data_IF_038112276558
#
_entry.id   IF_038112276558
#
_cell.length_a   1.000
_cell.length_b   1.000
_cell.length_c   1.000
_cell.angle_alpha   90.00
_cell.angle_beta   90.00
_cell.angle_gamma   90.00
#
_symmetry.space_group_name_H-M   'P 1'
#
loop_
_entity.id
_entity.type
_entity.pdbx_description
1 polymer ?
#
# COMPACT_ATOMS: atom_id res chain seq x y z
N UNK A 1 25.56 -99.50 -21.66
CA UNK A 1 24.87 -100.47 -20.95
C UNK A 1 23.96 -101.60 -21.83
N UNK A 2 24.39 -102.91 -22.07
CA UNK A 2 23.69 -103.74 -22.82
C UNK A 2 22.39 -103.98 -21.56
N UNK A 3 21.23 -103.96 -21.87
CA UNK A 3 20.04 -104.50 -20.90
C UNK A 3 19.69 -105.89 -21.75
N UNK A 4 20.40 -106.78 -21.52
CA UNK A 4 19.96 -107.71 -21.63
C UNK A 4 18.84 -108.40 -21.02
N UNK A 5 18.30 -109.21 -21.34
CA UNK A 5 16.85 -109.91 -20.52
C UNK A 5 17.30 -110.94 -21.24
N UNK A 6 18.01 -112.21 -20.02
CA UNK A 6 17.51 -113.29 -20.98
C UNK A 6 16.25 -113.82 -21.47
N UNK A 7 16.65 -114.92 -22.43
CA UNK A 7 15.19 -115.47 -23.09
C UNK A 7 14.62 -116.04 -21.85
N UNK A 8 13.51 -116.29 -21.67
CA UNK A 8 12.60 -117.27 -20.85
C UNK A 8 13.11 -118.72 -20.90
N UNK A 9 13.72 -119.23 -19.87
CA UNK A 9 14.32 -121.04 -20.21
C UNK A 9 13.09 -121.71 -20.99
N UNK A 10 11.71 -121.73 -21.33
CA UNK A 10 11.03 -122.75 -21.68
C UNK A 10 11.39 -122.18 -23.33
N UNK A 11 11.77 -120.58 -23.54
CA UNK A 11 12.09 -120.68 -25.11
C UNK A 11 13.51 -121.17 -25.24
N UNK A 12 14.32 -121.09 -24.48
CA UNK A 12 15.73 -121.72 -24.95
C UNK A 12 15.59 -123.31 -25.21
N UNK A 13 14.56 -123.84 -24.65
CA UNK A 13 14.47 -125.22 -24.58
C UNK A 13 13.84 -125.81 -26.08
N UNK A 14 12.67 -124.64 -26.32
CA UNK A 14 12.41 -124.78 -27.27
C UNK A 14 12.95 -124.49 -28.68
N UNK A 15 14.12 -123.81 -28.71
CA UNK A 15 14.69 -122.98 -30.03
C UNK A 15 16.24 -123.89 -30.14
N UNK A 16 16.49 -124.88 -28.91
CA UNK A 16 18.14 -125.05 -29.29
C UNK A 16 18.92 -124.11 -28.36
N UNK A 17 20.04 -124.63 -28.26
CA UNK A 17 21.54 -123.47 -27.43
C UNK A 17 21.83 -122.22 -28.66
N UNK A 18 21.81 -122.64 -29.84
CA UNK A 18 22.34 -121.74 -31.00
C UNK A 18 21.12 -121.05 -31.62
N UNK A 19 19.92 -121.54 -31.52
CA UNK A 19 18.45 -120.94 -31.98
C UNK A 19 18.47 -119.60 -31.13
N UNK A 20 18.26 -120.21 -29.69
CA UNK A 20 18.08 -119.08 -28.54
C UNK A 20 19.33 -117.98 -29.03
N UNK A 21 20.29 -118.46 -28.91
CA UNK A 21 21.73 -117.23 -29.16
C UNK A 21 21.14 -116.39 -30.03
N UNK A 22 20.93 -116.82 -31.55
CA UNK A 22 20.58 -116.16 -32.64
C UNK A 22 19.07 -115.13 -32.28
N UNK A 23 18.59 -115.62 -31.49
CA UNK A 23 16.85 -114.96 -31.29
C UNK A 23 17.53 -113.81 -30.69
N UNK A 24 18.20 -114.26 -29.58
CA UNK A 24 18.82 -113.10 -28.69
C UNK A 24 19.42 -112.04 -29.16
N UNK A 25 20.28 -112.31 -30.03
CA UNK A 25 21.06 -111.56 -31.18
C UNK A 25 20.37 -110.67 -31.83
N UNK A 26 19.05 -111.47 -32.53
CA UNK A 26 17.82 -110.60 -33.66
C UNK A 26 17.16 -109.48 -32.90
N UNK A 27 16.97 -109.41 -31.44
CA UNK A 27 16.04 -109.00 -30.68
C UNK A 27 16.57 -107.77 -30.55
N UNK A 28 17.89 -108.05 -29.49
CA UNK A 28 19.14 -106.75 -29.36
C UNK A 28 19.68 -105.90 -30.82
N UNK A 29 19.40 -106.40 -31.75
CA UNK A 29 19.70 -105.82 -32.87
C UNK A 29 17.97 -104.93 -33.44
N UNK A 30 17.00 -105.66 -33.48
CA UNK A 30 16.05 -105.02 -33.03
C UNK A 30 15.73 -103.73 -32.65
N UNK A 31 15.83 -104.01 -31.85
CA UNK A 31 15.45 -102.86 -30.16
C UNK A 31 16.75 -101.78 -30.53
N UNK A 32 18.00 -101.82 -30.93
CA UNK A 32 18.79 -100.65 -30.84
C UNK A 32 18.53 -100.23 -32.57
N UNK A 33 17.83 -100.84 -33.14
CA UNK A 33 17.26 -100.27 -34.19
C UNK A 33 16.19 -99.16 -34.11
N UNK A 34 15.00 -99.37 -33.10
CA UNK A 34 13.39 -99.37 -32.50
C UNK A 34 14.87 -97.87 -31.41
N UNK A 35 15.56 -98.16 -30.98
CA UNK A 35 15.98 -97.14 -30.10
C UNK A 35 17.00 -95.98 -30.65
N UNK A 36 17.30 -96.28 -31.84
CA UNK A 36 18.16 -95.57 -33.03
C UNK A 36 16.54 -94.62 -33.68
N UNK A 37 15.61 -95.09 -34.13
CA UNK A 37 14.75 -94.85 -34.34
C UNK A 37 14.19 -93.78 -33.66
N UNK A 38 13.75 -93.74 -32.26
CA UNK A 38 12.69 -93.35 -31.29
C UNK A 38 13.44 -91.84 -30.92
N UNK A 39 15.65 -92.04 -30.68
CA UNK A 39 15.88 -91.13 -30.23
C UNK A 39 16.11 -90.05 -31.47
N UNK A 40 16.11 -90.55 -32.75
CA UNK A 40 16.10 -89.79 -34.13
C UNK A 40 14.50 -89.03 -34.08
N UNK A 41 13.22 -89.83 -33.97
CA UNK A 41 12.02 -88.74 -34.23
C UNK A 41 11.63 -87.82 -33.03
N UNK A 42 12.92 -87.93 -31.58
CA UNK A 42 12.43 -87.38 -31.04
C UNK A 42 13.32 -86.31 -30.91
N UNK A 43 14.85 -86.54 -31.55
CA UNK A 43 15.70 -85.24 -31.91
C UNK A 43 15.04 -84.38 -32.92
N UNK A 44 14.86 -85.12 -33.85
CA UNK A 44 13.46 -84.06 -35.09
C UNK A 44 12.38 -83.30 -34.50
N UNK A 45 11.56 -84.09 -33.48
CA UNK A 45 10.21 -83.03 -33.11
C UNK A 45 11.46 -82.19 -31.83
N UNK A 46 12.05 -82.35 -31.19
CA UNK A 46 12.98 -81.41 -30.03
C UNK A 46 13.25 -80.08 -31.47
N UNK A 47 14.42 -80.68 -32.57
CA UNK A 47 14.41 -79.75 -33.09
C UNK A 47 13.50 -78.55 -34.08
N UNK A 48 12.39 -79.45 -34.09
CA UNK A 48 11.14 -78.42 -34.63
C UNK A 48 10.54 -77.29 -34.30
N UNK A 49 10.29 -77.94 -32.77
CA UNK A 49 9.72 -77.10 -31.32
C UNK A 49 10.43 -76.39 -31.25
N UNK A 50 12.30 -76.31 -30.78
CA UNK A 50 13.03 -75.36 -30.95
C UNK A 50 13.35 -74.67 -31.77
N UNK A 51 13.01 -74.83 -33.54
CA UNK A 51 13.04 -73.83 -34.25
C UNK A 51 12.07 -72.89 -34.46
N UNK A 52 10.25 -73.73 -33.98
CA UNK A 52 9.31 -72.96 -33.84
C UNK A 52 9.34 -71.90 -33.20
N UNK A 53 10.00 -71.94 -31.82
CA UNK A 53 10.18 -71.06 -30.60
C UNK A 53 10.70 -70.24 -30.66
N UNK A 54 11.68 -70.75 -31.55
CA UNK A 54 13.31 -69.36 -32.03
C UNK A 54 12.51 -68.45 -33.06
N UNK A 55 11.47 -69.07 -33.98
CA UNK A 55 11.05 -68.20 -35.02
C UNK A 55 9.76 -67.12 -34.16
N UNK A 56 9.25 -67.44 -33.62
CA UNK A 56 7.89 -67.23 -32.64
C UNK A 56 8.84 -65.59 -31.92
N UNK A 57 9.64 -66.12 -31.37
CA UNK A 57 10.47 -65.15 -30.38
C UNK A 57 11.22 -64.13 -31.23
N UNK A 58 11.85 -64.31 -32.56
CA UNK A 58 11.87 -63.33 -33.50
C UNK A 58 10.69 -62.60 -33.90
N UNK A 59 9.76 -62.94 -34.10
CA UNK A 59 8.78 -61.91 -34.66
C UNK A 59 8.46 -61.40 -33.42
N UNK A 60 7.84 -61.58 -32.06
CA UNK A 60 7.95 -60.79 -31.12
C UNK A 60 8.85 -59.54 -30.90
N UNK A 61 10.50 -60.08 -31.09
CA UNK A 61 11.20 -58.99 -30.72
C UNK A 61 11.11 -58.18 -32.28
N UNK A 62 10.96 -58.47 -33.07
CA UNK A 62 10.84 -57.80 -34.55
C UNK A 62 9.46 -56.75 -34.23
N UNK A 63 8.33 -56.97 -33.96
CA UNK A 63 7.43 -56.45 -33.46
C UNK A 63 7.28 -55.54 -32.39
N UNK A 64 7.85 -55.84 -30.95
CA UNK A 64 8.41 -54.95 -30.24
C UNK A 64 9.05 -53.98 -30.50
N UNK A 65 10.36 -53.85 -31.44
CA UNK A 65 11.17 -52.98 -31.59
C UNK A 65 10.24 -52.34 -33.03
N UNK A 66 9.44 -52.55 -33.15
CA UNK A 66 8.39 -51.24 -33.89
C UNK A 66 8.13 -51.16 -33.26
N UNK A 67 7.01 -51.03 -32.38
CA UNK A 67 6.31 -50.40 -31.21
C UNK A 67 7.31 -49.53 -30.30
N UNK A 68 8.58 -50.03 -29.90
CA UNK A 68 9.63 -49.19 -29.21
C UNK A 68 10.15 -48.24 -30.26
N UNK A 69 10.08 -48.63 -31.26
CA UNK A 69 10.21 -46.93 -32.19
C UNK A 69 9.41 -46.10 -32.47
N UNK A 70 7.97 -46.71 -32.92
CA UNK A 70 7.02 -45.56 -32.52
C UNK A 70 6.71 -44.77 -31.52
N UNK A 71 6.91 -45.46 -30.38
CA UNK A 71 6.74 -44.70 -29.07
C UNK A 71 7.85 -43.22 -29.10
N UNK A 72 8.83 -44.09 -29.62
CA UNK A 72 10.33 -42.93 -29.26
C UNK A 72 10.01 -41.75 -30.74
N UNK A 73 9.28 -42.12 -31.58
CA UNK A 73 8.62 -40.97 -32.64
C UNK A 73 7.67 -40.71 -31.76
N UNK A 74 6.67 -40.97 -31.45
CA UNK A 74 5.76 -40.17 -30.57
C UNK A 74 6.01 -39.07 -29.64
N UNK A 75 6.90 -39.92 -28.59
CA UNK A 75 7.74 -38.83 -27.54
C UNK A 75 8.58 -37.94 -28.24
N UNK A 76 9.55 -37.77 -29.54
CA UNK A 76 9.60 -36.55 -30.11
C UNK A 76 8.74 -35.71 -30.40
N UNK A 77 8.12 -36.08 -31.18
CA UNK A 77 7.03 -35.18 -31.31
C UNK A 77 6.10 -34.06 -30.39
N UNK A 78 5.93 -35.11 -29.41
CA UNK A 78 5.32 -34.48 -27.80
C UNK A 78 6.24 -33.39 -27.58
N UNK A 79 7.55 -33.77 -27.40
CA UNK A 79 8.29 -32.55 -26.76
C UNK A 79 8.73 -31.69 -27.69
N UNK A 80 8.40 -32.39 -29.11
CA UNK A 80 8.84 -30.96 -30.04
C UNK A 80 7.27 -29.89 -29.71
N UNK A 81 6.26 -30.31 -29.73
CA UNK A 81 5.07 -29.39 -29.42
C UNK A 81 5.51 -28.76 -28.45
N UNK A 82 5.47 -29.04 -27.11
CA UNK A 82 5.75 -28.71 -25.70
C UNK A 82 6.74 -27.61 -26.06
N UNK A 83 7.75 -27.67 -26.34
CA UNK A 83 8.98 -26.56 -26.60
C UNK A 83 8.67 -25.66 -28.04
N UNK A 84 7.55 -26.06 -28.83
CA UNK A 84 6.87 -24.78 -29.47
C UNK A 84 5.84 -23.84 -28.54
N UNK A 85 5.26 -24.92 -27.61
CA UNK A 85 4.26 -24.01 -27.12
C UNK A 85 5.02 -23.39 -25.61
N UNK A 86 5.73 -23.74 -24.85
CA UNK A 86 6.58 -23.45 -24.41
C UNK A 86 7.34 -21.75 -24.69
N UNK A 87 7.82 -22.04 -26.31
CA UNK A 87 8.49 -20.76 -26.35
C UNK A 87 7.73 -19.72 -27.24
N UNK A 88 6.17 -19.96 -27.43
CA UNK A 88 4.56 -19.34 -27.50
C UNK A 88 4.32 -18.66 -26.26
N UNK A 89 4.82 -19.21 -25.22
CA UNK A 89 3.63 -19.10 -23.82
C UNK A 89 4.89 -17.59 -23.57
N UNK A 90 6.21 -18.14 -23.42
CA UNK A 90 7.28 -16.82 -23.20
C UNK A 90 7.57 -15.69 -24.24
N UNK A 91 6.84 -15.83 -25.34
CA UNK A 91 6.38 -14.69 -25.98
C UNK A 91 5.51 -13.75 -26.09
N UNK A 92 4.71 -14.28 -25.70
CA UNK A 92 3.37 -14.26 -25.21
C UNK A 92 3.32 -13.00 -23.56
N UNK A 93 3.71 -13.82 -22.58
CA UNK A 93 4.41 -13.21 -21.30
C UNK A 93 5.27 -12.16 -21.40
N UNK A 94 5.90 -12.36 -22.24
CA UNK A 94 6.84 -10.92 -22.46
C UNK A 94 6.03 -9.96 -23.25
N UNK A 95 4.71 -10.18 -24.27
CA UNK A 95 4.12 -9.03 -25.09
C UNK A 95 3.07 -8.75 -23.68
N UNK A 96 2.59 -9.09 -23.18
CA UNK A 96 2.14 -8.95 -21.63
C UNK A 96 2.86 -7.96 -20.71
N UNK A 97 3.57 -8.06 -20.35
CA UNK A 97 4.40 -7.70 -19.53
C UNK A 97 5.03 -6.24 -20.00
N UNK A 98 5.51 -6.28 -21.25
CA UNK A 98 5.61 -5.00 -21.88
C UNK A 98 4.15 -4.07 -22.30
N UNK A 99 3.37 -4.57 -22.70
CA UNK A 99 2.14 -3.66 -22.15
C UNK A 99 1.67 -3.14 -20.99
N UNK A 100 1.83 -4.19 -19.63
CA UNK A 100 1.47 -3.45 -18.87
C UNK A 100 2.66 -2.57 -18.10
N UNK A 101 3.28 -2.24 -18.62
CA UNK A 101 4.72 -1.63 -18.30
C UNK A 101 4.14 -0.28 -18.84
N UNK A 102 3.39 -0.23 -20.29
CA UNK A 102 3.22 0.76 -21.28
C UNK A 102 2.53 1.43 -20.75
N UNK A 103 1.65 1.25 -19.65
CA UNK A 103 0.14 1.20 -19.20
C UNK A 103 0.20 1.55 -18.13
N UNK A 104 0.77 1.01 -17.25
CA UNK A 104 1.48 1.66 -15.69
C UNK A 104 2.18 3.12 -16.11
N UNK A 105 2.99 3.10 -17.19
CA UNK A 105 3.77 4.10 -17.49
C UNK A 105 2.67 5.49 -18.06
N UNK A 106 1.74 5.26 -18.85
CA UNK A 106 0.64 6.23 -18.93
C UNK A 106 -0.02 6.93 -17.79
N UNK A 107 -0.15 6.11 -16.69
CA UNK A 107 -0.85 6.14 -15.43
C UNK A 107 -0.36 7.09 -14.61
N UNK A 108 0.87 6.99 -14.33
CA UNK A 108 2.06 7.57 -13.45
C UNK A 108 1.80 8.95 -14.38
N UNK A 109 1.59 8.88 -15.49
CA UNK A 109 2.22 10.25 -16.76
C UNK A 109 0.70 10.92 -16.03
N UNK A 110 -0.41 10.55 -16.04
CA UNK A 110 -1.63 11.15 -15.66
C UNK A 110 -2.22 11.56 -14.61
N UNK A 111 -1.56 11.19 -13.79
CA UNK A 111 -1.86 11.06 -11.93
C UNK A 111 -0.67 12.18 -11.91
N UNK A 112 0.61 12.18 -12.55
CA UNK A 112 1.08 13.40 -11.83
C UNK A 112 1.01 14.96 -13.18
N UNK A 113 0.21 14.77 -13.81
CA UNK A 113 -0.33 16.05 -14.41
C UNK A 113 -1.53 16.66 -13.67
N UNK A 114 -2.56 15.26 -13.43
CA UNK A 114 -3.44 15.85 -12.40
C UNK A 114 -3.02 16.45 -10.58
N UNK A 115 -1.83 15.67 -10.17
CA UNK A 115 -1.64 16.24 -9.14
C UNK A 115 -0.75 17.77 -9.62
N UNK A 116 0.20 18.26 -10.79
CA UNK A 116 0.21 19.22 -10.84
C UNK A 116 -0.79 20.14 -10.86
N UNK A 117 -1.92 20.12 -11.66
CA UNK A 117 -3.03 20.92 -11.73
C UNK A 117 -4.07 20.91 -10.12
N UNK A 118 -3.92 19.96 -9.14
CA UNK A 118 -4.84 20.43 -7.85
C UNK A 118 -3.72 21.33 -7.65
N UNK A 119 -2.00 21.25 -7.68
CA UNK A 119 -1.23 22.06 -6.86
C UNK A 119 -1.55 23.35 -7.54
N UNK A 120 -1.28 23.53 -8.36
CA UNK A 120 -1.88 24.69 -8.55
C UNK A 120 -3.23 25.94 -8.82
N UNK A 121 -4.25 25.03 -8.63
CA UNK A 121 -5.62 25.31 -8.18
C UNK A 121 -5.56 25.71 -6.38
N UNK A 122 -5.19 25.17 -5.59
CA UNK A 122 -5.24 25.19 -4.26
C UNK A 122 -3.52 26.15 -4.28
N UNK A 123 -3.12 26.55 -4.95
CA UNK A 123 -2.07 27.61 -4.48
C UNK A 123 -2.20 29.06 -5.17
N UNK A 124 -3.12 29.08 -6.19
CA UNK A 124 -4.07 30.22 -6.32
C UNK A 124 -5.33 30.31 -5.65
N UNK A 125 -6.18 29.47 -4.94
CA UNK A 125 -7.09 29.53 -4.01
C UNK A 125 -6.33 30.89 -3.01
N UNK A 126 -5.60 29.76 -2.33
CA UNK A 126 -4.14 30.59 -1.10
C UNK A 126 -3.75 31.94 -1.41
N UNK A 127 -3.84 31.77 -2.75
CA UNK A 127 -3.21 33.73 -2.81
C UNK A 127 -4.58 34.22 -2.56
N UNK A 128 -5.35 34.23 -3.84
CA UNK A 128 -7.03 35.03 -3.43
C UNK A 128 -7.29 34.86 -1.97
N UNK A 129 -7.51 33.83 -1.27
CA UNK A 129 -7.58 34.25 -0.04
C UNK A 129 -7.06 34.87 1.15
N UNK A 130 -5.60 34.73 0.84
CA UNK A 130 -4.59 35.61 1.57
C UNK A 130 -5.03 37.27 1.10
N UNK A 131 -5.33 37.59 0.01
CA UNK A 131 -5.33 38.78 -0.73
C UNK A 131 -6.91 39.49 -0.37
N UNK A 132 -7.50 38.80 0.43
CA UNK A 132 -9.33 39.10 0.84
C UNK A 132 -9.04 39.34 2.03
N UNK A 133 -8.03 38.52 2.68
CA UNK A 133 -7.85 38.97 4.01
C UNK A 133 -6.85 39.92 4.23
N UNK A 134 -5.82 40.66 3.15
CA UNK A 134 -5.18 42.03 3.34
C UNK A 134 -6.12 42.92 3.34
N UNK A 135 -7.07 43.25 2.44
CA UNK A 135 -8.41 43.44 1.94
C UNK A 135 -9.46 43.88 3.19
N UNK A 136 -9.33 43.06 4.07
CA UNK A 136 -10.31 43.01 5.14
C UNK A 136 -9.37 43.69 6.34
N UNK A 137 -8.25 43.40 6.26
CA UNK A 137 -7.41 44.42 7.19
C UNK A 137 -7.43 45.57 7.09
N UNK A 138 -7.22 45.71 5.77
CA UNK A 138 -7.32 47.23 5.75
C UNK A 138 -7.99 48.39 5.69
N UNK A 139 -9.47 47.40 5.62
CA UNK A 139 -10.56 47.92 5.74
C UNK A 139 -11.05 48.67 7.53
N UNK A 140 -10.56 47.16 7.91
CA UNK A 140 -10.58 47.56 9.75
C UNK A 140 -9.45 48.02 10.41
N UNK A 141 -8.45 48.17 9.99
CA UNK A 141 -7.34 49.60 10.33
C UNK A 141 -7.86 50.79 9.95
N UNK A 142 -8.82 51.13 9.00
CA UNK A 142 -9.39 52.42 7.98
C UNK A 142 -10.51 52.58 9.21
N UNK A 143 -11.24 51.80 9.25
CA UNK A 143 -12.49 51.91 10.50
C UNK A 143 -11.90 52.38 11.88
N UNK A 144 -10.74 51.62 12.20
CA UNK A 144 -10.61 51.82 13.58
C UNK A 144 -9.80 53.17 13.79
N UNK A 145 -8.70 53.72 12.41
CA UNK A 145 -8.25 55.06 12.56
C UNK A 145 -9.33 55.72 12.91
N UNK A 146 -10.38 55.64 12.01
CA UNK A 146 -11.17 56.55 11.61
C UNK A 146 -11.94 56.73 13.20
N UNK A 147 -12.41 55.65 13.86
CA UNK A 147 -12.92 55.64 14.82
C UNK A 147 -12.24 56.54 16.15
N UNK A 148 -11.20 56.31 16.36
CA UNK A 148 -9.89 57.20 17.01
C UNK A 148 -10.12 58.20 16.95
N UNK A 149 -9.87 58.94 15.57
CA UNK A 149 -9.95 60.26 15.05
C UNK A 149 -10.95 61.09 15.89
N UNK A 150 -12.40 60.14 15.49
CA UNK A 150 -13.71 60.98 15.82
C UNK A 150 -13.92 60.74 17.71
N UNK A 151 -13.08 59.82 18.27
CA UNK A 151 -12.83 60.05 19.82
C UNK A 151 -11.91 61.14 20.07
N UNK A 152 -10.78 61.19 19.35
CA UNK A 152 -10.03 62.57 19.63
C UNK A 152 -10.71 63.76 19.82
N UNK A 153 -11.61 64.00 18.59
CA UNK A 153 -12.30 65.27 18.58
C UNK A 153 -13.11 65.51 19.43
N UNK A 154 -13.93 64.26 19.34
CA UNK A 154 -14.93 64.68 20.80
C UNK A 154 -14.32 64.86 22.02
N UNK A 155 -12.97 64.37 22.40
CA UNK A 155 -12.48 64.52 23.86
C UNK A 155 -12.24 65.70 23.68
N UNK A 156 -11.27 66.24 22.69
CA UNK A 156 -11.13 67.97 22.15
C UNK A 156 -12.00 68.80 22.39
N UNK A 157 -13.47 68.58 22.06
CA UNK A 157 -14.59 69.35 22.33
C UNK A 157 -15.08 69.28 23.81
N UNK A 158 -15.13 67.81 24.44
CA UNK A 158 -15.29 68.05 25.91
C UNK A 158 -14.40 68.93 26.56
N UNK A 159 -13.16 68.58 26.33
CA UNK A 159 -11.94 69.45 27.26
C UNK A 159 -12.43 71.08 26.97
N UNK A 160 -12.70 71.72 25.75
CA UNK A 160 -12.75 72.62 25.81
C UNK A 160 -13.97 73.17 26.17
N UNK A 161 -15.22 72.24 26.57
CA UNK A 161 -16.48 72.80 27.12
C UNK A 161 -16.14 73.34 28.26
N UNK A 162 -15.73 72.34 29.12
CA UNK A 162 -15.01 72.20 30.59
C UNK A 162 -14.05 73.18 30.77
N UNK A 163 -13.04 73.76 29.70
CA UNK A 163 -12.21 75.06 30.39
C UNK A 163 -12.93 75.99 30.54
N UNK A 164 -14.23 76.04 29.02
CA UNK A 164 -14.94 77.82 29.29
C UNK A 164 -16.25 77.58 30.57
N UNK A 165 -16.42 76.51 30.75
CA UNK A 165 -17.27 76.92 31.69
C UNK A 165 -16.26 76.44 33.03
N UNK A 166 -15.52 76.33 33.29
CA UNK A 166 -14.05 76.54 34.51
C UNK A 166 -14.07 77.96 34.40
N UNK A 167 -13.61 78.29 33.52
CA UNK A 167 -13.38 79.75 33.06
C UNK A 167 -14.52 81.06 33.87
N UNK A 168 -16.27 80.54 33.45
CA UNK A 168 -16.67 81.28 33.52
C UNK A 168 -17.48 80.86 35.07
N UNK A 169 -16.98 80.14 35.82
CA UNK A 169 -17.15 79.96 37.13
C UNK A 169 -16.54 80.64 38.00
N UNK A 170 -14.96 80.44 37.30
CA UNK A 170 -13.93 81.64 38.01
C UNK A 170 -14.00 82.75 38.06
N UNK A 171 -14.59 83.38 36.74
CA UNK A 171 -15.22 84.57 36.60
C UNK A 171 -16.65 85.22 37.45
N UNK A 172 -17.32 84.17 37.80
CA UNK A 172 -18.25 84.44 38.76
C UNK A 172 -17.92 84.27 40.02
N UNK A 173 -17.10 83.84 40.62
CA UNK A 173 -16.43 83.60 41.79
C UNK A 173 -15.56 85.23 42.20
N UNK A 174 -15.00 85.26 41.52
CA UNK A 174 -14.14 86.41 41.31
C UNK A 174 -15.30 87.93 41.50
N UNK A 175 -15.90 88.22 40.69
CA UNK A 175 -16.91 88.68 40.70
C UNK A 175 -17.71 88.99 42.18
N UNK A 176 -17.72 87.87 42.69
CA UNK A 176 -18.42 87.50 44.12
C UNK A 176 -17.48 87.96 45.25
N UNK A 177 -16.40 87.31 45.29
CA UNK A 177 -15.06 88.35 46.22
C UNK A 177 -15.48 89.18 45.88
N UNK A 178 -15.16 90.25 44.53
CA UNK A 178 -14.45 91.65 44.35
C UNK A 178 -15.42 92.51 45.35
N UNK A 179 -16.77 92.02 44.99
CA UNK A 179 -18.31 93.04 46.09
C UNK A 179 -18.26 92.29 47.41
N UNK A 180 -17.98 90.97 47.54
CA UNK A 180 -17.68 91.06 49.42
C UNK A 180 -16.58 92.05 49.54
N UNK A 181 -15.35 92.27 49.01
CA UNK A 181 -14.63 93.63 49.47
C UNK A 181 -14.92 95.03 49.14
N UNK A 182 -15.73 94.70 47.96
CA UNK A 182 -16.19 96.33 48.11
C UNK A 182 -17.50 96.72 49.10
N UNK A 183 -17.79 95.67 49.46
CA UNK A 183 -19.01 95.42 50.92
C UNK A 183 -18.30 96.20 51.82
N UNK A 184 -17.53 95.27 52.36
CA UNK A 184 -16.35 95.06 53.54
C UNK A 184 -15.35 96.36 53.68
N UNK A 185 -15.36 97.24 52.58
CA UNK A 185 -15.05 98.70 52.66
C UNK A 185 -15.45 99.80 52.41
N UNK A 186 -17.05 99.67 52.04
CA UNK A 186 -17.51 100.21 52.53
C UNK A 186 -18.31 100.26 53.94
N UNK A 187 -18.43 99.18 54.19
CA UNK A 187 -18.41 99.29 55.94
C UNK A 187 -17.66 99.72 56.88
N UNK A 188 -16.30 99.42 56.68
CA UNK A 188 -15.50 99.58 57.34
C UNK A 188 -15.26 101.72 56.96
N UNK A 189 -15.17 101.79 55.82
CA UNK A 189 -15.27 103.63 55.90
C UNK A 189 -16.39 104.21 56.33
N UNK A 190 -17.28 103.53 56.50
CA UNK A 190 -18.57 104.39 57.34
C UNK A 190 -18.32 104.15 59.05
N UNK A 191 -17.65 102.57 59.13
CA UNK A 191 -17.63 102.70 60.87
C UNK A 191 -16.32 103.30 61.07
N UNK A 192 -15.40 103.64 60.19
CA UNK A 192 -14.46 105.31 60.24
C UNK A 192 -14.96 106.76 60.45
N UNK A 193 -15.86 106.72 59.40
CA UNK A 193 -16.02 107.70 59.12
C UNK A 193 -17.29 108.28 60.94
N UNK A 194 -18.06 107.25 60.92
CA UNK A 194 -18.65 107.34 62.17
C UNK A 194 -17.82 107.70 63.60
N UNK A 195 -17.03 106.33 63.69
CA UNK A 195 -15.95 106.55 64.65
C UNK A 195 -15.10 108.13 64.71
N UNK A 196 -14.43 108.82 64.01
CA UNK A 196 -14.17 109.95 63.58
C UNK A 196 -15.21 111.09 64.02
N UNK A 197 -16.63 110.81 63.84
CA UNK A 197 -17.75 111.79 64.40
C UNK A 197 -18.22 111.52 65.50
N UNK A 198 -18.54 110.32 65.87
CA UNK A 198 -18.57 109.97 67.35
C UNK A 198 -17.60 110.01 68.83
N UNK A 199 -16.21 110.07 68.15
CA UNK A 199 -15.01 109.95 69.13
C UNK A 199 -14.76 111.62 69.93
N UNK A 200 -15.83 113.11 69.38
CA UNK A 200 -15.38 114.05 70.36
C UNK A 200 -16.08 113.83 71.24
N UNK A 201 -17.42 113.42 71.14
CA UNK A 201 -18.64 113.03 72.00
C UNK A 201 -18.38 112.23 72.65
N UNK A 202 -17.90 110.94 72.57
CA UNK A 202 -17.19 110.01 73.27
C UNK A 202 -15.94 110.56 74.26
N UNK A 203 -15.13 111.74 73.86
CA UNK A 203 -14.31 112.10 74.83
C UNK A 203 -15.17 112.74 75.77
N UNK A 204 -15.94 113.42 75.13
CA UNK A 204 -16.99 114.56 75.94
C UNK A 204 -17.71 113.52 77.04
N UNK A 205 -18.15 112.59 77.03
CA UNK A 205 -18.60 111.69 77.62
C UNK A 205 -17.83 110.86 78.95
N UNK A 206 -16.65 110.63 78.25
CA UNK A 206 -15.57 110.09 79.40
C UNK A 206 -15.00 110.99 80.23
N UNK A 207 -14.28 112.09 79.98
CA UNK A 207 -14.32 113.07 80.50
C UNK A 207 -15.58 113.84 81.94
N UNK A 208 -16.48 113.41 81.68
CA UNK A 208 -17.65 113.72 82.50
C UNK A 208 -17.89 112.51 83.36
N UNK A 209 -18.03 111.41 82.39
CA UNK A 209 -17.89 110.25 83.79
C UNK A 209 -16.89 109.82 84.48
N UNK A 210 -15.58 109.94 83.95
CA UNK A 210 -14.56 109.93 84.85
C UNK A 210 -13.22 111.36 84.82
N UNK A 211 -13.70 112.06 85.71
CA UNK A 211 -12.95 112.99 85.74
C UNK A 211 -11.13 112.12 86.00
#
# INVERSE_FOLDING_TARGET
MKAVRPLPREFEKLLGEEGAEKFTVFLNDAFEDQKGDVIKAVSDSFHKHVTDEVSKVRLEVADLKVEVKADLAELRADMADLRTELKTEMAELRTEIKTEIAELRTEIKTEIAELRTELKTDMAELSAELKADMTDLQVQQKADTSRLENRITELRTELKTEIAELRADMKTDIADVHKSISAQTRWILAALLGGALLYPVAIKLIDKLFP
#
